data_IF_872750839953
#
_entry.id   IF_872750839953
#
_cell.length_a   1.000
_cell.length_b   1.000
_cell.length_c   1.000
_cell.angle_alpha   90.00
_cell.angle_beta   90.00
_cell.angle_gamma   90.00
#
_symmetry.space_group_name_H-M   'P 1'
#
loop_
_entity.id
_entity.type
_entity.pdbx_description
1 polymer ?
#
# COMPACT_ATOMS: atom_id res chain seq x y z
N UNK A 1 -23.97 53.66 19.22
CA UNK A 1 -23.58 52.57 20.40
C UNK A 1 -24.28 51.14 19.23
N UNK A 2 -22.89 50.35 18.72
CA UNK A 2 -23.08 49.51 17.21
C UNK A 2 -23.36 48.16 18.37
N UNK A 3 -24.25 47.86 17.06
CA UNK A 3 -24.84 46.30 18.05
C UNK A 3 -24.15 45.37 16.42
N UNK A 4 -23.48 44.77 16.27
CA UNK A 4 -22.67 44.15 15.35
C UNK A 4 -23.97 42.15 15.13
N UNK A 5 -24.77 42.59 14.71
CA UNK A 5 -25.01 41.20 14.14
C UNK A 5 -24.80 40.19 12.72
N UNK A 6 -23.95 39.68 13.23
CA UNK A 6 -22.99 38.80 12.21
C UNK A 6 -23.98 37.82 11.02
N UNK A 7 -24.35 38.39 10.08
CA UNK A 7 -25.46 37.37 9.15
C UNK A 7 -24.13 36.62 8.41
N UNK A 8 -23.88 35.26 9.35
CA UNK A 8 -23.12 34.38 8.34
C UNK A 8 -23.73 34.28 7.02
N UNK A 9 -23.32 34.52 6.12
CA UNK A 9 -23.25 34.02 4.70
C UNK A 9 -23.14 32.88 4.51
N UNK A 10 -24.02 31.94 3.74
CA UNK A 10 -24.16 30.42 3.22
C UNK A 10 -22.90 31.16 1.89
N UNK A 11 -22.33 30.48 1.84
CA UNK A 11 -20.95 30.29 1.25
C UNK A 11 -21.37 28.94 -0.09
N UNK A 12 -22.50 29.20 -0.44
CA UNK A 12 -22.66 27.82 -1.55
C UNK A 12 -21.13 28.25 -2.32
N UNK A 13 -20.31 27.07 -1.80
CA UNK A 13 -18.88 27.14 -3.04
C UNK A 13 -19.76 26.24 -4.05
N UNK A 14 -19.02 26.86 -5.39
CA UNK A 14 -19.55 26.76 -7.22
C UNK A 14 -19.16 25.05 -6.88
N UNK A 15 -20.51 24.26 -7.26
CA UNK A 15 -20.32 23.14 -8.00
C UNK A 15 -18.91 23.32 -9.85
N UNK A 16 -17.96 23.03 -9.12
CA UNK A 16 -17.12 22.74 -10.24
C UNK A 16 -17.35 21.05 -10.75
N UNK A 17 -18.19 21.29 -11.61
CA UNK A 17 -18.58 19.87 -12.49
C UNK A 17 -16.99 19.46 -13.56
N UNK A 18 -16.32 19.01 -12.53
CA UNK A 18 -15.03 18.05 -13.71
C UNK A 18 -14.16 17.12 -12.73
N UNK A 19 -14.46 15.89 -12.70
CA UNK A 19 -14.23 14.51 -12.61
C UNK A 19 -12.82 14.54 -11.59
N UNK A 20 -13.10 14.59 -10.32
CA UNK A 20 -12.06 14.63 -9.34
C UNK A 20 -12.71 13.81 -8.27
N UNK A 21 -13.73 12.56 -8.60
CA UNK A 21 -13.88 11.59 -8.11
C UNK A 21 -13.67 9.97 -7.77
N UNK A 22 -12.94 10.12 -9.15
CA UNK A 22 -11.94 9.18 -8.82
C UNK A 22 -10.86 9.10 -7.88
N UNK A 23 -10.17 8.04 -6.98
CA UNK A 23 -9.14 7.87 -6.66
C UNK A 23 -9.40 9.00 -4.84
N UNK A 24 -10.59 8.95 -4.30
CA UNK A 24 -10.43 9.37 -2.68
C UNK A 24 -10.50 7.96 -1.92
N UNK A 25 -9.95 7.62 -0.69
CA UNK A 25 -10.09 6.71 -0.04
C UNK A 25 -11.98 7.38 1.25
N UNK A 26 -12.54 6.29 1.27
CA UNK A 26 -13.89 7.28 2.23
C UNK A 26 -13.76 6.28 3.52
N UNK A 27 -14.09 7.16 4.88
CA UNK A 27 -14.30 6.85 5.72
C UNK A 27 -15.59 7.00 6.14
N UNK A 28 -15.98 5.89 6.76
CA UNK A 28 -17.47 6.26 7.64
C UNK A 28 -17.36 5.48 8.97
N UNK A 29 -17.84 5.95 10.08
CA UNK A 29 -18.01 5.80 11.59
C UNK A 29 -18.55 4.23 11.89
N UNK A 30 -19.16 3.78 10.70
CA UNK A 30 -20.30 2.67 11.01
C UNK A 30 -19.13 1.34 11.33
N UNK A 31 -20.07 0.13 11.63
CA UNK A 31 -19.46 -0.98 11.95
C UNK A 31 -19.32 -1.53 11.39
N UNK A 32 -20.09 -1.58 9.88
CA UNK A 32 -20.41 -2.46 9.26
C UNK A 32 -19.30 -2.42 7.89
N UNK A 33 -19.12 -3.54 7.26
CA UNK A 33 -18.20 -3.50 6.21
C UNK A 33 -18.42 -2.87 4.76
N UNK A 34 -17.58 -1.91 4.49
CA UNK A 34 -18.11 -1.36 3.35
C UNK A 34 -18.77 -2.72 2.02
N UNK A 35 -19.47 -1.93 0.90
CA UNK A 35 -19.82 -2.90 -0.07
C UNK A 35 -19.80 -2.06 -1.00
N UNK A 36 -20.17 -2.32 -2.71
CA UNK A 36 -20.23 -1.66 -3.12
C UNK A 36 -21.74 -1.58 -3.86
N UNK A 37 -22.27 0.35 -3.93
CA UNK A 37 -23.14 0.62 -4.02
C UNK A 37 -24.38 0.87 -2.87
N UNK A 38 -24.10 0.86 -1.91
CA UNK A 38 -24.69 1.39 -1.12
C UNK A 38 -24.87 2.61 -1.02
N UNK A 39 -25.75 3.91 -1.14
CA UNK A 39 -25.89 5.35 -1.26
C UNK A 39 -26.15 5.28 0.57
N UNK A 40 -24.82 5.26 0.96
CA UNK A 40 -24.82 5.56 2.36
C UNK A 40 -24.56 6.78 2.90
N UNK A 41 -25.36 7.74 3.60
CA UNK A 41 -25.46 9.17 3.68
C UNK A 41 -24.51 9.22 5.17
N UNK A 42 -23.62 9.00 5.24
CA UNK A 42 -22.64 9.18 6.19
C UNK A 42 -21.54 10.57 6.26
N UNK A 43 -21.53 10.95 7.30
CA UNK A 43 -20.16 12.20 6.96
C UNK A 43 -18.74 11.49 6.82
N UNK A 44 -18.46 12.18 5.71
CA UNK A 44 -17.04 10.85 4.93
C UNK A 44 -15.57 12.60 5.30
N UNK A 45 -14.50 11.51 5.93
CA UNK A 45 -13.74 11.86 5.77
C UNK A 45 -12.88 11.21 4.32
N UNK A 46 -12.11 12.44 3.86
CA UNK A 46 -11.40 12.21 2.56
C UNK A 46 -9.76 12.33 2.93
N UNK A 47 -8.97 10.99 3.26
CA UNK A 47 -7.91 11.00 3.64
C UNK A 47 -6.86 10.50 2.75
N UNK A 48 -5.44 10.35 2.86
CA UNK A 48 -4.50 9.70 1.35
C UNK A 48 -3.79 8.13 1.78
N UNK A 49 -5.04 7.72 2.05
CA UNK A 49 -4.55 6.27 2.63
C UNK A 49 -5.19 5.19 1.50
N UNK A 50 -4.23 5.18 0.49
CA UNK A 50 -4.62 4.14 -0.86
C UNK A 50 -4.54 3.58 -0.77
N UNK A 51 -3.31 2.55 -0.47
CA UNK A 51 -2.31 1.57 -0.45
C UNK A 51 -2.35 0.72 1.27
N UNK A 52 -2.70 -0.28 1.18
CA UNK A 52 -2.23 -1.58 2.02
C UNK A 52 -1.96 -2.94 2.08
N UNK A 53 -1.15 -3.65 2.64
CA UNK A 53 -0.51 -5.06 2.31
C UNK A 53 -1.42 -5.93 3.31
N UNK A 54 -1.81 -6.89 2.34
CA UNK A 54 -2.70 -7.91 2.24
C UNK A 54 -1.53 -8.74 3.07
N UNK A 55 -2.12 -9.77 4.10
CA UNK A 55 -0.89 -11.45 4.46
C UNK A 55 -2.10 -12.39 4.61
N UNK A 56 -1.97 -13.49 3.48
CA UNK A 56 -2.65 -14.51 4.09
C UNK A 56 -2.21 -15.29 5.32
N UNK A 57 -3.41 -16.64 5.06
CA UNK A 57 -2.75 -17.50 6.46
C UNK A 57 -1.62 -18.47 6.32
N UNK A 58 -1.04 -18.56 4.54
CA UNK A 58 0.15 -19.26 4.25
C UNK A 58 1.71 -17.91 4.60
N UNK A 59 1.34 -16.97 4.58
CA UNK A 59 2.03 -15.78 4.74
C UNK A 59 2.50 -14.92 3.31
N UNK A 60 1.56 -15.23 2.81
CA UNK A 60 1.88 -14.54 1.37
C UNK A 60 1.51 -12.93 1.32
N UNK A 61 2.14 -12.31 0.56
CA UNK A 61 1.87 -10.93 0.98
C UNK A 61 1.69 -10.79 -0.88
N UNK A 62 0.70 -9.72 -0.30
CA UNK A 62 -0.44 -8.67 -1.48
C UNK A 62 -0.27 -7.33 -1.43
N UNK A 63 0.14 -6.56 -2.43
CA UNK A 63 -0.94 -4.82 -2.22
C UNK A 63 -2.18 -4.86 -2.19
N UNK A 64 -3.14 -4.42 -1.50
CA UNK A 64 -4.69 -3.60 -1.73
C UNK A 64 -4.71 -2.31 -2.22
N UNK A 65 -5.59 -2.07 -2.80
CA UNK A 65 -5.69 -0.34 -2.95
C UNK A 65 -7.13 -0.42 -2.04
N UNK A 66 -6.96 0.35 -1.07
CA UNK A 66 -8.55 0.54 0.22
C UNK A 66 -9.28 2.04 -0.99
N UNK A 67 -10.31 1.30 -0.46
CA UNK A 67 -11.53 2.30 -1.62
C UNK A 67 -12.40 2.97 -0.17
N UNK A 68 -12.90 1.95 0.79
CA UNK A 68 -13.21 2.54 2.05
C UNK A 68 -13.27 1.70 3.21
N UNK A 69 -13.09 2.56 4.46
CA UNK A 69 -12.33 1.92 5.61
C UNK A 69 -13.94 2.44 6.87
N UNK A 70 -13.64 1.71 7.33
CA UNK A 70 -14.89 1.59 8.35
C UNK A 70 -14.70 1.03 9.71
N UNK A 71 -15.07 1.53 11.00
CA UNK A 71 -14.73 0.89 12.40
C UNK A 71 -14.76 -0.43 12.67
N UNK A 72 -15.40 -1.04 11.51
CA UNK A 72 -15.08 -2.73 11.43
C UNK A 72 -14.57 -3.05 10.49
N UNK A 73 -14.51 -2.15 9.46
CA UNK A 73 -13.96 -3.41 8.42
C UNK A 73 -13.58 -2.13 7.08
N UNK A 74 -12.88 -2.94 5.77
CA UNK A 74 -12.73 -2.05 5.03
C UNK A 74 -13.22 -2.40 3.69
N UNK A 75 -13.07 -1.87 2.36
CA UNK A 75 -13.45 -2.51 0.86
C UNK A 75 -12.15 -2.24 0.59
N UNK A 76 -11.20 -2.88 -0.36
CA UNK A 76 -10.55 -2.91 -1.28
C UNK A 76 -10.38 -3.57 -2.44
N UNK A 77 -9.74 -3.13 -3.90
CA UNK A 77 -9.49 -3.83 -4.68
C UNK A 77 -7.99 -4.42 -3.94
N UNK A 78 -8.54 -5.95 -4.77
CA UNK A 78 -6.97 -6.77 -4.68
C UNK A 78 -6.43 -7.15 -5.95
N UNK A 79 -4.83 -7.73 -5.84
CA UNK A 79 -4.42 -7.53 -7.04
C UNK A 79 -4.43 -8.89 -7.45
N UNK A 80 -4.62 -9.82 -6.30
CA UNK A 80 -4.64 -11.21 -6.61
C UNK A 80 -5.97 -11.79 -6.45
N UNK A 81 -7.07 -12.59 -6.93
CA UNK A 81 -8.04 -13.30 -5.69
C UNK A 81 -7.92 -13.64 -4.64
N UNK A 82 -8.74 -13.25 -3.72
CA UNK A 82 -9.19 -13.74 -2.42
C UNK A 82 -10.25 -14.22 -1.79
N UNK A 83 -10.41 -15.31 -1.39
CA UNK A 83 -11.85 -16.21 -1.11
C UNK A 83 -12.28 -15.57 0.04
N UNK A 84 -13.36 -15.79 0.39
CA UNK A 84 -14.42 -15.56 1.00
C UNK A 84 -14.23 -16.73 2.46
N UNK A 85 -14.33 -16.60 3.61
CA UNK A 85 -13.77 -16.91 4.72
C UNK A 85 -12.45 -16.83 4.97
N UNK A 86 -11.69 -16.41 4.58
CA UNK A 86 -10.47 -16.24 4.65
C UNK A 86 -9.75 -15.46 5.87
N UNK A 87 -9.36 -15.91 7.22
CA UNK A 87 -7.99 -15.41 7.50
C UNK A 87 -7.03 -14.50 6.82
N UNK A 88 -7.54 -13.26 7.44
CA UNK A 88 -6.01 -12.49 6.83
C UNK A 88 -5.81 -11.41 7.61
N UNK A 89 -4.22 -10.90 7.61
CA UNK A 89 -3.98 -9.77 8.30
C UNK A 89 -3.74 -8.31 7.29
N UNK A 90 -4.07 -7.06 7.41
CA UNK A 90 -4.12 -6.04 6.93
C UNK A 90 -2.98 -4.78 7.55
N UNK A 91 -2.06 -4.85 6.52
CA UNK A 91 -0.99 -3.20 7.30
C UNK A 91 -1.24 -2.45 6.94
N UNK A 92 -2.17 -1.54 7.66
CA UNK A 92 -2.76 0.03 7.32
C UNK A 92 -1.94 0.80 8.01
N UNK A 93 -1.34 1.83 7.41
CA UNK A 93 -0.94 3.19 8.20
C UNK A 93 0.42 2.16 9.73
N UNK A 94 0.64 1.19 9.16
CA UNK A 94 1.88 0.74 10.01
C UNK A 94 1.11 0.08 11.23
N UNK A 95 -0.26 -0.10 11.02
CA UNK A 95 -0.91 -0.94 12.16
C UNK A 95 -1.31 -2.11 11.55
N UNK A 96 -1.33 -3.53 11.55
CA UNK A 96 -1.33 -4.77 11.21
C UNK A 96 -2.33 -5.26 11.99
N UNK A 97 -3.93 -5.50 11.11
CA UNK A 97 -5.32 -5.68 11.31
C UNK A 97 -5.45 -7.11 11.33
N UNK A 98 -5.98 -7.62 12.04
CA UNK A 98 -6.74 -9.05 11.87
C UNK A 98 -7.95 -8.74 10.93
N UNK A 99 -8.23 -9.89 10.12
CA UNK A 99 -9.11 -9.66 9.45
C UNK A 99 -9.43 -10.78 8.90
N UNK A 100 -10.62 -11.07 8.83
CA UNK A 100 -11.92 -11.94 7.65
C UNK A 100 -12.27 -11.54 6.62
N UNK A 101 -12.01 -12.17 5.00
CA UNK A 101 -12.92 -11.77 3.95
C UNK A 101 -14.23 -12.05 4.00
N UNK A 102 -15.38 -11.54 3.92
CA UNK A 102 -16.60 -11.63 4.23
C UNK A 102 -17.38 -11.46 2.73
N UNK A 103 -17.09 -10.90 1.67
CA UNK A 103 -17.54 -10.93 0.34
C UNK A 103 -16.72 -10.51 -0.68
N UNK A 104 -16.76 -10.79 -1.81
CA UNK A 104 -15.78 -10.36 -3.36
C UNK A 104 -16.70 -10.41 -3.97
N UNK A 105 -16.21 -9.22 -4.73
CA UNK A 105 -17.43 -8.71 -6.16
C UNK A 105 -16.12 -8.35 -7.15
N UNK A 106 -16.05 -8.56 -8.38
CA UNK A 106 -15.36 -7.93 -9.61
C UNK A 106 -14.11 -7.34 -9.05
N UNK A 107 -13.23 -7.97 -8.52
CA UNK A 107 -11.72 -7.99 -8.09
C UNK A 107 -11.71 -6.73 -6.84
N UNK A 108 -12.93 -6.23 -6.22
CA UNK A 108 -12.85 -6.12 -4.70
C UNK A 108 -13.77 -7.03 -4.05
N UNK A 109 -12.83 -6.62 -2.53
CA UNK A 109 -13.10 -7.42 -1.51
C UNK A 109 -14.05 -6.92 -0.22
N UNK A 110 -14.27 -6.88 0.66
CA UNK A 110 -14.60 -6.63 1.93
C UNK A 110 -13.90 -7.41 2.93
N UNK A 111 -13.48 -6.78 4.05
CA UNK A 111 -12.41 -7.37 4.73
C UNK A 111 -13.34 -6.84 6.32
N UNK A 112 -13.60 -7.79 7.26
CA UNK A 112 -14.21 -7.68 8.48
C UNK A 112 -13.15 -7.26 9.28
N UNK A 113 -12.80 -6.45 10.23
CA UNK A 113 -11.77 -6.55 11.16
C UNK A 113 -12.33 -7.24 12.75
N UNK A 114 -11.67 -8.34 12.75
CA UNK A 114 -11.78 -9.06 13.96
C UNK A 114 -12.14 -8.48 15.07
N UNK A 115 -11.92 -6.91 15.58
CA UNK A 115 -12.03 -5.83 16.41
C UNK A 115 -11.94 -4.41 15.77
N UNK A 116 -13.21 -3.88 16.12
CA UNK A 116 -13.41 -2.79 15.52
C UNK A 116 -11.90 -1.94 16.09
N UNK A 117 -11.61 -0.98 15.37
CA UNK A 117 -10.70 -0.20 15.27
C UNK A 117 -11.22 1.68 15.71
N UNK A 118 -10.23 2.71 16.35
CA UNK A 118 -10.16 3.76 16.34
C UNK A 118 -10.04 4.38 15.10
N UNK A 119 -10.76 4.95 13.81
CA UNK A 119 -10.39 5.53 12.67
C UNK A 119 -9.84 7.45 13.42
N UNK A 120 -10.30 7.87 14.14
CA UNK A 120 -9.65 8.76 14.20
C UNK A 120 -8.01 8.74 15.03
N UNK A 121 -7.30 7.90 15.33
CA UNK A 121 -5.98 7.16 16.22
C UNK A 121 -5.66 7.34 14.68
N UNK A 122 -6.39 6.13 13.46
CA UNK A 122 -6.20 5.53 12.38
C UNK A 122 -5.56 6.92 11.17
N UNK A 123 -6.63 7.75 11.56
CA UNK A 123 -6.33 8.78 10.26
C UNK A 123 -5.22 10.15 10.85
N UNK A 124 -5.59 10.28 12.37
CA UNK A 124 -4.15 11.26 12.67
C UNK A 124 -2.52 10.79 12.82
N UNK A 125 -2.60 9.29 12.74
CA UNK A 125 -1.53 8.67 12.27
C UNK A 125 -0.97 8.69 13.99
N UNK A 126 0.10 7.77 14.40
CA UNK A 126 0.86 8.40 15.24
C UNK A 126 1.45 9.36 15.37
N UNK A 127 2.21 10.38 15.59
CA UNK A 127 2.48 11.68 15.82
C UNK A 127 4.13 11.67 15.41
N UNK A 128 4.61 11.86 13.62
CA UNK A 128 5.99 11.90 13.57
C UNK A 128 6.71 11.97 14.81
N UNK A 129 7.51 10.83 15.60
CA UNK A 129 8.48 10.59 16.36
C UNK A 129 9.44 11.42 15.62
N UNK A 130 10.40 12.85 15.83
CA UNK A 130 10.82 13.59 15.02
C UNK A 130 12.01 12.92 13.49
N UNK A 131 11.41 12.87 12.57
CA UNK A 131 11.95 12.01 11.60
C UNK A 131 11.25 11.10 11.00
N UNK A 132 10.08 10.43 11.58
CA UNK A 132 9.66 9.44 11.24
C UNK A 132 8.18 9.55 10.23
N UNK A 133 8.38 9.75 8.77
CA UNK A 133 7.33 9.48 8.06
C UNK A 133 6.67 8.25 7.84
N UNK A 134 5.34 8.13 7.95
CA UNK A 134 4.93 6.78 7.42
C UNK A 134 5.47 6.46 6.14
N UNK A 135 5.85 4.70 6.15
CA UNK A 135 6.63 4.83 5.13
C UNK A 135 5.03 3.98 3.99
N UNK A 136 5.48 3.67 2.78
CA UNK A 136 4.12 2.72 2.10
C UNK A 136 4.36 1.45 2.65
N UNK A 137 3.26 0.68 2.96
CA UNK A 137 3.47 -0.33 2.73
C UNK A 137 4.94 -1.56 1.78
N UNK A 138 5.86 -2.57 2.73
CA UNK A 138 6.72 -2.99 2.05
C UNK A 138 5.87 -4.57 2.03
N UNK A 139 6.30 -5.32 0.89
CA UNK A 139 6.41 -6.44 0.58
C UNK A 139 7.72 -7.44 0.56
N UNK A 140 7.49 -8.08 1.63
CA UNK A 140 8.80 -8.73 1.46
C UNK A 140 9.20 -9.96 0.46
N UNK A 141 9.77 -9.71 -0.67
CA UNK A 141 10.64 -10.77 -1.63
C UNK A 141 11.75 -10.97 -1.60
N UNK A 142 12.07 -12.37 -1.99
CA UNK A 142 13.26 -12.80 -2.18
C UNK A 142 13.44 -13.49 -3.88
N UNK A 143 14.14 -12.78 -4.32
CA UNK A 143 14.60 -12.75 -5.24
C UNK A 143 16.08 -12.08 -6.39
N UNK A 144 15.79 -12.64 -7.12
CA UNK A 144 17.63 -12.00 -7.83
C UNK A 144 17.59 -10.75 -8.59
N UNK A 145 18.01 -9.75 -8.57
CA UNK A 145 18.47 -8.51 -9.43
C UNK A 145 19.66 -8.15 -9.54
N UNK A 146 19.73 -7.33 -11.04
CA UNK A 146 21.13 -7.07 -11.24
C UNK A 146 20.81 -5.37 -10.69
N UNK A 147 21.81 -4.95 -10.56
CA UNK A 147 22.16 -3.30 -10.13
C UNK A 147 23.49 -2.45 -10.81
N UNK A 148 22.98 -2.02 -11.95
CA UNK A 148 24.02 -0.95 -12.17
C UNK A 148 24.30 0.31 -11.43
N UNK A 149 24.99 0.27 -10.68
CA UNK A 149 25.63 1.39 -10.03
C UNK A 149 27.07 2.26 -10.60
N UNK A 150 26.39 2.96 -11.08
CA UNK A 150 27.62 4.40 -12.13
C UNK A 150 28.41 3.01 -13.12
N UNK A 151 29.27 2.84 -12.62
CA UNK A 151 30.41 2.24 -14.19
C UNK A 151 29.75 0.46 -13.35
N UNK A 152 30.25 0.21 -11.88
CA UNK A 152 30.02 -1.36 -11.33
C UNK A 152 28.64 -1.92 -12.00
N UNK A 153 28.17 -3.28 -11.91
CA UNK A 153 27.01 -4.30 -12.00
C UNK A 153 27.30 -4.69 -10.64
N UNK A 154 26.62 -5.55 -10.30
CA UNK A 154 26.68 -6.29 -8.76
C UNK A 154 25.21 -7.31 -9.06
N UNK A 155 24.89 -8.28 -8.88
CA UNK A 155 24.21 -9.26 -8.74
C UNK A 155 23.85 -9.03 -7.66
N UNK A 156 22.27 -8.95 -7.46
CA UNK A 156 21.97 -9.09 -5.27
C UNK A 156 20.64 -9.60 -5.51
N UNK A 157 20.47 -10.02 -4.07
CA UNK A 157 19.32 -10.26 -3.52
C UNK A 157 18.32 -9.04 -3.43
N UNK A 158 17.01 -8.99 -3.37
CA UNK A 158 16.15 -7.98 -2.97
C UNK A 158 15.28 -8.51 -1.97
N UNK A 159 15.10 -7.79 -0.92
CA UNK A 159 14.75 -8.46 0.32
C UNK A 159 13.17 -7.77 0.39
N UNK A 160 12.90 -6.31 0.42
CA UNK A 160 11.86 -5.90 0.52
C UNK A 160 11.51 -5.10 -0.78
N UNK A 161 10.30 -4.41 -1.47
CA UNK A 161 9.88 -3.78 -2.31
C UNK A 161 8.34 -2.84 -1.47
N UNK A 162 8.71 -1.84 -2.21
CA UNK A 162 7.06 -0.98 -2.70
C UNK A 162 7.31 0.13 -3.35
N UNK A 163 5.81 0.10 -3.21
CA UNK A 163 5.43 1.11 -4.37
C UNK A 163 7.19 2.68 -4.42
N UNK A 164 7.78 2.69 -3.86
CA UNK A 164 8.84 3.57 -3.99
C UNK A 164 10.20 3.56 -3.94
N UNK A 165 10.29 2.25 -3.30
CA UNK A 165 11.68 1.63 -3.16
C UNK A 165 11.98 0.28 -3.00
N UNK A 166 13.09 0.08 -2.61
CA UNK A 166 13.66 -1.28 -2.53
C UNK A 166 14.47 -1.55 -1.42
N UNK A 167 15.02 -2.95 -0.58
CA UNK A 167 16.10 -3.07 -0.08
C UNK A 167 16.85 -4.32 -0.66
N UNK A 168 18.08 -4.03 -0.92
CA UNK A 168 18.74 -4.98 -1.79
C UNK A 168 20.20 -5.03 -1.31
N UNK A 169 20.80 -6.38 -1.26
CA UNK A 169 22.24 -7.01 -0.86
C UNK A 169 22.78 -8.00 -1.86
N UNK A 170 24.02 -7.94 -2.25
CA UNK A 170 24.94 -7.00 -1.50
C UNK A 170 25.63 -6.25 -2.24
N UNK A 171 26.21 -4.85 -2.07
CA UNK A 171 26.81 -4.08 -2.40
C UNK A 171 27.85 -3.99 -1.83
N UNK A 172 29.15 -4.16 -2.35
CA UNK A 172 30.44 -4.14 -1.88
C UNK A 172 31.13 -2.51 -1.60
N UNK A 173 30.59 -1.82 -2.25
CA UNK A 173 31.54 -0.50 -2.41
C UNK A 173 29.82 0.66 -1.40
N UNK A 174 30.95 1.53 -1.03
CA UNK A 174 29.81 2.42 -0.16
C UNK A 174 29.23 3.48 -1.26
N UNK A 175 27.92 3.50 -1.40
CA UNK A 175 27.16 3.89 -2.96
C UNK A 175 25.62 5.22 -2.26
N UNK A 176 26.21 5.24 -0.82
CA UNK A 176 24.94 6.68 -0.28
C UNK A 176 24.80 7.52 -1.38
N UNK A 177 23.90 8.18 -1.82
CA UNK A 177 23.33 9.20 -2.78
C UNK A 177 24.13 8.61 -4.52
N UNK A 178 24.23 7.71 -4.71
CA UNK A 178 24.50 7.18 -5.81
C UNK A 178 23.19 6.97 -6.40
N UNK A 179 23.33 7.34 -7.97
CA UNK A 179 22.33 6.61 -8.87
C UNK A 179 22.29 5.32 -9.04
N UNK A 180 21.57 4.58 -9.57
CA UNK A 180 21.53 3.37 -10.07
C UNK A 180 20.25 2.70 -10.51
N UNK A 181 20.32 2.16 -11.69
CA UNK A 181 19.29 0.91 -12.61
C UNK A 181 19.07 -0.03 -11.58
N UNK A 182 17.97 -0.89 -11.08
CA UNK A 182 17.77 -2.07 -10.79
C UNK A 182 17.07 -2.64 -11.99
N UNK A 183 17.50 -3.72 -12.45
CA UNK A 183 16.41 -5.21 -13.45
C UNK A 183 16.35 -6.01 -12.70
N UNK A 184 14.94 -6.41 -12.64
CA UNK A 184 14.59 -7.54 -11.52
C UNK A 184 13.76 -8.31 -12.85
N UNK A 185 13.50 -9.55 -12.85
CA UNK A 185 13.19 -10.55 -13.68
C UNK A 185 11.34 -10.22 -13.92
N UNK A 186 10.95 -9.70 -15.07
CA UNK A 186 9.61 -9.64 -15.25
C UNK A 186 8.97 -7.67 -14.64
N UNK A 187 9.37 -7.49 -14.00
CA UNK A 187 9.87 -5.83 -14.15
C UNK A 187 10.54 -5.01 -14.77
N UNK A 188 10.23 -3.67 -14.98
CA UNK A 188 10.31 -2.85 -16.16
C UNK A 188 12.29 -2.52 -14.98
N UNK A 189 12.71 -1.96 -15.98
CA UNK A 189 13.90 -1.32 -15.11
C UNK A 189 13.78 -0.26 -14.44
N UNK A 190 14.19 -0.32 -13.21
CA UNK A 190 13.74 0.96 -12.33
C UNK A 190 15.28 1.77 -11.58
N UNK A 191 14.53 2.87 -12.45
CA UNK A 191 15.52 4.09 -11.75
C UNK A 191 15.43 4.56 -10.24
N UNK A 192 16.90 4.96 -9.70
CA UNK A 192 16.28 5.14 -8.32
C UNK A 192 17.91 5.77 -7.47
N UNK A 193 17.78 6.17 -6.11
CA UNK A 193 18.68 6.81 -5.89
C UNK A 193 18.94 6.11 -4.35
N UNK A 194 20.28 5.23 -4.10
CA UNK A 194 20.79 4.74 -2.72
C UNK A 194 20.67 6.14 -1.49
N UNK A 195 19.60 5.78 -0.73
CA UNK A 195 18.93 6.60 0.30
C UNK A 195 19.89 6.37 1.97
N UNK A 196 20.36 4.81 1.94
CA UNK A 196 20.68 4.54 2.41
C UNK A 196 21.70 3.33 2.57
N UNK A 197 22.93 3.36 3.42
CA UNK A 197 23.82 2.18 3.01
C UNK A 197 24.08 2.01 4.47
N UNK A 198 24.61 0.51 4.58
CA UNK A 198 24.67 -0.57 5.94
C UNK A 198 24.97 -1.53 5.45
N UNK A 199 26.21 -2.45 6.41
CA UNK A 199 26.32 -3.68 5.82
C UNK A 199 26.12 -4.41 5.00
N UNK A 200 26.63 -3.54 3.70
CA UNK A 200 26.59 -4.39 2.38
C UNK A 200 24.93 -3.97 2.12
N UNK A 201 23.76 -3.60 2.67
CA UNK A 201 22.74 -3.43 2.27
C UNK A 201 22.61 -2.06 1.76
N UNK A 202 21.51 -1.96 0.35
CA UNK A 202 21.09 -0.58 -0.08
C UNK A 202 19.84 -0.19 0.61
N UNK A 203 19.16 0.63 1.00
CA UNK A 203 18.19 1.06 0.72
C UNK A 203 17.91 1.90 -1.09
N UNK A 204 17.02 1.92 -1.63
CA UNK A 204 16.98 2.37 -3.07
C UNK A 204 15.57 3.00 -3.31
N UNK A 205 15.62 4.29 -3.25
CA UNK A 205 14.36 5.06 -3.67
C UNK A 205 14.27 5.05 -5.09
N UNK A 206 12.77 4.48 -5.57
CA UNK A 206 12.50 5.72 -7.14
C UNK A 206 12.72 6.48 -7.56
N UNK A 207 13.00 6.93 -8.71
CA UNK A 207 12.98 8.61 -9.36
C UNK A 207 11.43 8.40 -9.64
N UNK A 208 10.80 7.45 -10.25
CA UNK A 208 9.67 7.30 -9.93
C UNK A 208 8.52 5.91 -9.43
N UNK A 209 7.44 6.02 -9.12
CA UNK A 209 7.38 5.49 -8.02
C UNK A 209 6.51 3.99 -8.96
N UNK A 210 6.65 3.12 -8.56
CA UNK A 210 5.75 1.68 -9.12
C UNK A 210 4.31 2.05 -9.23
N UNK A 211 3.81 1.76 -10.79
CA UNK A 211 2.20 1.58 -10.63
C UNK A 211 1.99 0.66 -9.46
N UNK A 212 0.55 1.15 -8.94
CA UNK A 212 0.16 -0.15 -8.12
C UNK A 212 -0.11 -1.69 -9.01
N UNK A 213 -0.83 -1.20 -10.34
CA UNK A 213 -1.25 -2.58 -11.32
C UNK A 213 -0.17 -2.71 -11.84
N UNK A 214 1.12 -2.35 -11.57
CA UNK A 214 2.89 -3.02 -12.31
C UNK A 214 3.06 -3.69 -11.30
N UNK A 215 3.15 -3.78 -9.69
CA UNK A 215 3.80 -4.09 -8.43
C UNK A 215 2.83 -5.07 -7.96
N UNK A 216 1.25 -5.54 -8.31
CA UNK A 216 0.65 -5.83 -8.07
C UNK A 216 0.66 -7.22 -9.16
N UNK A 217 0.83 -7.38 -10.45
CA UNK A 217 0.75 -7.78 -11.07
C UNK A 217 2.49 -8.79 -11.14
N UNK A 218 3.49 -7.49 -10.92
CA UNK A 218 4.83 -8.62 -10.62
C UNK A 218 4.89 -9.38 -9.11
N UNK A 219 4.02 -9.16 -8.51
CA UNK A 219 3.98 -9.89 -7.26
C UNK A 219 3.29 -11.18 -7.49
N UNK A 220 2.10 -11.08 -8.62
CA UNK A 220 1.71 -12.36 -8.94
C UNK A 220 1.90 -13.52 -9.51
N UNK A 221 2.96 -12.81 -10.44
CA UNK A 221 3.83 -14.33 -11.47
C UNK A 221 4.35 -14.65 -10.39
N UNK A 222 5.00 -14.30 -9.36
CA UNK A 222 5.91 -14.78 -8.54
C UNK A 222 5.28 -15.74 -7.32
N UNK A 223 4.15 -15.01 -7.27
CA UNK A 223 3.08 -16.61 -6.51
C UNK A 223 2.68 -17.58 -6.90
N UNK A 224 2.48 -17.71 -8.59
CA UNK A 224 2.55 -18.46 -9.29
C UNK A 224 4.45 -19.70 -9.18
N UNK A 225 4.33 -18.52 -9.79
CA UNK A 225 5.90 -19.57 -10.05
C UNK A 225 6.52 -20.33 -8.45
N UNK A 226 6.10 -19.58 -7.41
CA UNK A 226 6.07 -20.62 -6.07
C UNK A 226 5.33 -21.61 -6.03
N UNK A 227 4.62 -21.30 -6.42
CA UNK A 227 3.29 -22.46 -6.28
C UNK A 227 3.75 -23.65 -6.98
N UNK A 228 4.16 -23.39 -7.61
CA UNK A 228 4.50 -24.44 -9.17
C UNK A 228 5.71 -25.43 -8.79
N UNK A 229 7.07 -24.14 -8.16
CA UNK A 229 8.01 -24.77 -8.07
C UNK A 229 7.61 -25.91 -6.88
N UNK A 230 7.20 -25.21 -5.87
CA UNK A 230 6.24 -26.27 -4.38
C UNK A 230 5.66 -27.69 -4.68
N UNK A 231 5.45 -27.33 -6.07
CA UNK A 231 3.94 -28.64 -6.91
C UNK A 231 5.10 -30.13 -7.73
N UNK A 232 6.17 -28.95 -8.11
CA UNK A 232 6.97 -30.09 -9.10
C UNK A 232 8.20 -30.89 -7.70
N UNK A 233 8.12 -30.21 -6.40
CA UNK A 233 8.98 -30.60 -5.55
C UNK A 233 8.09 -31.95 -4.61
N UNK A 234 7.56 -31.73 -4.74
CA UNK A 234 6.75 -32.91 -3.90
C UNK A 234 6.59 -34.32 -4.92
#
# INVERSE_FOLDING_TARGET
>A
MFGSLIRRKQTKLPLGEDNIAFESTTFSLSTAVPRPDERRVDERLIAMLRVAKLTDAQGHEQLIRVRNVSAGGLMAEAGHPVRVGEAVSIELSSQTIQSTVVWTREGTAGFKFDQNIDLGELLAGRKPRHGFRPRPPRLEVNCKANVKLESSYYTVDVHDISLGGMKVEPIEEYCLGKKVVVVVESLRPVRGEVRWFSDRKAGIVFDQPLKFEELAEWIGKRLEMATLKASIKR
#
